data_IF_306157256588
#
_entry.id   IF_306157256588
#
_cell.length_a   1.000
_cell.length_b   1.000
_cell.length_c   1.000
_cell.angle_alpha   90.00
_cell.angle_beta   90.00
_cell.angle_gamma   90.00
#
_symmetry.space_group_name_H-M   'P 1'
#
loop_
_entity.id
_entity.type
_entity.pdbx_description
1 polymer ?
#
# COMPACT_ATOMS: atom_id res chain seq x y z
N UNK A 1 36.61 -9.20 -38.31
CA UNK A 1 37.34 -7.78 -37.32
C UNK A 1 36.84 -8.33 -36.18
N UNK A 2 38.58 -8.73 -35.61
CA UNK A 2 38.89 -9.31 -34.48
C UNK A 2 36.98 -10.11 -33.58
N UNK A 3 37.23 -11.04 -32.83
CA UNK A 3 38.19 -12.05 -32.24
C UNK A 3 38.61 -11.63 -30.87
N UNK A 4 38.21 -12.64 -30.23
CA UNK A 4 38.52 -12.84 -28.28
C UNK A 4 38.56 -11.46 -27.45
N UNK A 5 38.08 -12.45 -26.35
CA UNK A 5 38.80 -12.21 -25.10
C UNK A 5 37.91 -13.22 -24.21
N UNK A 6 38.19 -14.89 -24.13
CA UNK A 6 38.37 -15.28 -22.85
C UNK A 6 38.95 -15.60 -21.61
N UNK A 7 39.03 -15.77 -20.53
CA UNK A 7 39.46 -16.43 -19.45
C UNK A 7 39.12 -15.42 -18.30
N UNK A 8 38.73 -15.92 -16.70
CA UNK A 8 39.35 -16.94 -16.30
C UNK A 8 38.34 -17.45 -15.35
N UNK A 9 38.73 -19.01 -15.14
CA UNK A 9 38.08 -19.41 -14.02
C UNK A 9 38.60 -19.36 -12.13
N UNK A 10 38.31 -18.98 -10.97
CA UNK A 10 38.98 -20.02 -9.77
C UNK A 10 37.55 -20.41 -9.17
N UNK A 11 37.73 -22.10 -8.65
CA UNK A 11 36.69 -22.37 -7.66
C UNK A 11 36.17 -22.12 -6.46
N UNK A 12 35.64 -22.35 -5.56
CA UNK A 12 35.17 -22.49 -4.15
C UNK A 12 36.25 -23.98 -3.52
N UNK A 13 36.48 -23.58 -2.26
CA UNK A 13 37.99 -24.48 -1.84
C UNK A 13 36.31 -25.49 -0.47
N UNK A 14 37.03 -26.96 -0.65
CA UNK A 14 36.47 -27.59 0.18
C UNK A 14 37.44 -28.00 1.14
N UNK A 15 37.48 -27.58 2.51
CA UNK A 15 38.39 -28.28 3.41
C UNK A 15 38.35 -28.61 4.75
N UNK A 16 37.64 -30.02 5.02
CA UNK A 16 37.81 -30.69 6.31
C UNK A 16 39.18 -31.34 6.32
N UNK A 17 39.26 -31.31 7.51
CA UNK A 17 40.42 -31.38 8.30
C UNK A 17 39.71 -32.39 9.48
N UNK A 18 40.05 -33.39 9.15
CA UNK A 18 40.59 -34.47 10.83
C UNK A 18 41.62 -34.17 11.15
N UNK A 19 41.55 -34.45 12.60
CA UNK A 19 42.87 -34.57 13.13
C UNK A 19 42.70 -35.62 14.20
N UNK A 20 43.51 -36.75 14.31
CA UNK A 20 43.85 -38.25 14.96
C UNK A 20 44.55 -37.73 16.53
N UNK A 21 43.98 -37.90 17.34
CA UNK A 21 44.87 -38.20 18.52
C UNK A 21 44.72 -39.34 19.20
N UNK A 22 45.75 -39.66 20.15
CA UNK A 22 46.18 -41.05 20.63
C UNK A 22 45.46 -41.75 21.92
N UNK A 23 45.03 -43.06 22.26
CA UNK A 23 44.84 -44.09 22.92
C UNK A 23 46.25 -43.87 23.62
N UNK A 24 45.40 -43.69 25.34
CA UNK A 24 46.20 -43.35 26.82
C UNK A 24 44.93 -44.39 27.68
N UNK A 25 46.04 -45.42 28.44
CA UNK A 25 45.12 -46.45 28.88
C UNK A 25 44.13 -45.73 30.26
N UNK A 26 43.79 -46.83 31.29
CA UNK A 26 42.49 -46.74 32.12
C UNK A 26 43.41 -46.91 33.59
N UNK A 27 42.34 -45.77 34.07
CA UNK A 27 42.37 -45.85 35.89
C UNK A 27 41.02 -45.79 36.00
N UNK A 28 40.54 -46.44 36.76
CA UNK A 28 39.13 -46.46 37.51
C UNK A 28 39.10 -45.71 38.82
N UNK A 29 38.27 -44.52 38.89
CA UNK A 29 38.16 -44.51 39.90
C UNK A 29 36.23 -44.51 40.05
N UNK A 30 35.70 -44.39 40.91
CA UNK A 30 34.53 -44.78 41.06
C UNK A 30 33.92 -42.79 41.47
N UNK A 31 33.06 -42.24 40.88
CA UNK A 31 32.86 -41.07 40.91
C UNK A 31 30.81 -40.79 41.53
N UNK A 32 30.49 -40.59 42.22
CA UNK A 32 28.95 -40.71 42.37
C UNK A 32 28.72 -39.85 41.56
N UNK A 33 27.63 -40.37 40.83
CA UNK A 33 26.47 -38.99 39.90
C UNK A 33 25.85 -38.36 40.55
N UNK A 34 26.41 -37.11 41.02
CA UNK A 34 25.33 -35.68 41.12
C UNK A 34 24.93 -35.13 40.06
N UNK A 35 23.51 -35.59 40.17
CA UNK A 35 22.49 -35.20 39.22
C UNK A 35 22.06 -33.92 39.39
N UNK A 36 22.76 -32.69 39.08
CA UNK A 36 22.64 -31.09 39.27
C UNK A 36 21.47 -31.14 38.24
N UNK A 37 20.22 -31.02 38.87
CA UNK A 37 19.05 -30.58 38.36
C UNK A 37 19.34 -28.99 37.96
N UNK A 38 19.92 -28.42 36.75
CA UNK A 38 19.82 -27.26 36.21
C UNK A 38 18.58 -26.23 36.50
N UNK A 39 17.80 -25.64 37.24
CA UNK A 39 16.77 -24.77 37.47
C UNK A 39 17.44 -23.88 36.13
N UNK A 40 16.85 -23.77 34.96
CA UNK A 40 16.68 -23.15 34.32
C UNK A 40 16.09 -21.77 34.65
N UNK A 41 16.12 -21.16 35.50
CA UNK A 41 15.64 -19.89 35.77
C UNK A 41 15.29 -19.07 34.87
N UNK A 42 13.89 -18.98 34.03
CA UNK A 42 13.78 -17.68 33.00
C UNK A 42 14.00 -16.60 33.13
N UNK A 43 15.13 -16.45 31.94
CA UNK A 43 15.58 -15.10 32.18
C UNK A 43 14.24 -13.78 32.21
N UNK A 44 14.31 -12.87 33.00
CA UNK A 44 13.26 -11.89 32.77
C UNK A 44 13.00 -11.57 31.99
N UNK A 45 11.52 -11.87 31.36
CA UNK A 45 11.56 -10.83 29.93
C UNK A 45 11.48 -9.11 30.11
N UNK A 46 12.34 -8.77 29.75
CA UNK A 46 11.69 -7.26 30.11
C UNK A 46 10.44 -6.90 29.63
N UNK A 47 9.72 -6.43 30.03
CA UNK A 47 8.40 -6.08 30.18
C UNK A 47 8.62 -4.43 29.26
N UNK A 48 7.91 -4.37 28.49
CA UNK A 48 8.07 -3.30 28.00
C UNK A 48 8.94 -3.29 26.78
N UNK A 49 8.27 -4.01 25.52
CA UNK A 49 8.23 -2.75 24.20
C UNK A 49 6.82 -2.21 24.61
N UNK A 50 6.86 -0.64 24.56
CA UNK A 50 5.69 0.16 24.21
C UNK A 50 5.42 -0.23 23.35
N UNK A 51 4.12 -0.82 23.01
CA UNK A 51 3.34 -0.88 21.89
C UNK A 51 3.97 0.67 21.16
N UNK A 52 3.91 0.00 19.93
CA UNK A 52 4.37 1.59 18.96
C UNK A 52 3.30 2.50 18.92
N UNK A 53 3.04 3.53 18.96
CA UNK A 53 1.81 4.78 19.08
C UNK A 53 1.88 5.03 17.62
N UNK A 54 0.94 4.40 17.41
CA UNK A 54 -0.40 4.50 16.20
C UNK A 54 -0.98 5.51 16.32
N UNK A 55 -1.37 6.59 15.11
CA UNK A 55 -2.39 7.32 15.46
C UNK A 55 -3.26 7.00 14.75
N UNK A 56 -4.69 6.78 14.94
CA UNK A 56 -5.82 5.98 14.20
C UNK A 56 -6.38 7.06 14.04
N UNK A 57 -6.99 7.32 12.54
CA UNK A 57 -8.26 8.14 12.08
C UNK A 57 -8.77 7.82 11.71
N UNK A 58 -10.36 7.98 11.84
CA UNK A 58 -11.70 7.23 10.97
C UNK A 58 -12.35 8.34 10.18
N UNK A 59 -12.83 8.31 9.10
CA UNK A 59 -13.90 9.07 8.22
C UNK A 59 -14.71 8.30 7.76
N UNK A 60 -16.32 8.83 7.74
CA UNK A 60 -17.07 8.39 6.59
C UNK A 60 -16.85 8.44 5.49
N UNK A 61 -17.70 7.33 4.82
CA UNK A 61 -16.90 7.26 3.08
C UNK A 61 -18.70 8.55 2.83
N UNK A 62 -18.11 8.63 2.15
CA UNK A 62 -19.13 9.60 1.31
C UNK A 62 -19.67 9.03 -0.24
N UNK A 63 -20.72 9.15 -1.03
CA UNK A 63 -20.50 8.77 -2.41
C UNK A 63 -20.07 10.00 -3.14
N UNK A 64 -19.32 9.53 -4.35
CA UNK A 64 -18.57 10.59 -4.96
C UNK A 64 -19.65 10.95 -6.05
N UNK A 65 -19.56 12.42 -6.82
CA UNK A 65 -20.63 13.06 -6.89
C UNK A 65 -20.35 12.45 -8.58
N UNK A 66 -19.74 11.89 -9.16
CA UNK A 66 -20.12 11.02 -10.57
C UNK A 66 -20.61 10.01 -10.34
N UNK A 67 -21.09 9.36 -9.12
CA UNK A 67 -21.72 8.19 -9.28
C UNK A 67 -23.21 8.57 -9.13
N UNK A 68 -23.46 9.75 -9.13
CA UNK A 68 -24.90 10.93 -9.00
C UNK A 68 -25.58 10.05 -7.74
N UNK A 69 -24.76 9.58 -6.98
CA UNK A 69 -25.48 9.18 -5.18
C UNK A 69 -25.01 10.92 -4.79
N UNK A 70 -25.59 11.04 -3.20
CA UNK A 70 -25.27 11.78 -2.32
C UNK A 70 -24.97 11.44 -0.97
N UNK A 71 -24.39 12.23 -0.22
CA UNK A 71 -23.74 11.89 1.07
C UNK A 71 -23.05 11.01 1.45
N UNK A 72 -23.43 10.25 2.79
CA UNK A 72 -22.64 9.34 4.12
C UNK A 72 -23.21 7.90 3.18
N UNK A 73 -22.52 7.05 2.96
CA UNK A 73 -22.06 5.68 2.40
C UNK A 73 -22.60 5.10 3.83
N UNK A 74 -24.01 4.64 4.11
CA UNK A 74 -24.09 3.76 4.93
C UNK A 74 -23.70 2.12 4.96
N UNK A 75 -23.06 2.04 5.56
CA UNK A 75 -22.39 0.52 6.35
C UNK A 75 -20.58 0.82 6.08
N UNK A 76 -19.91 2.13 5.28
CA UNK A 76 -18.76 2.34 5.15
C UNK A 76 -17.61 3.13 5.55
N UNK A 77 -16.32 2.81 6.24
CA UNK A 77 -15.77 3.25 6.61
C UNK A 77 -14.20 3.24 6.62
N UNK A 78 -13.61 4.52 6.53
CA UNK A 78 -11.86 4.59 6.43
C UNK A 78 -11.42 4.82 7.28
N UNK A 79 -10.62 3.55 7.73
CA UNK A 79 -9.42 4.14 8.75
C UNK A 79 -8.02 4.01 8.23
N UNK A 80 -7.50 5.05 8.83
CA UNK A 80 -6.00 5.47 8.49
C UNK A 80 -5.19 5.37 10.05
N UNK A 81 -4.15 4.83 10.10
CA UNK A 81 -2.79 4.31 10.99
C UNK A 81 -1.66 4.79 10.56
N UNK A 82 -1.37 5.85 10.91
CA UNK A 82 -0.07 6.49 10.64
C UNK A 82 0.81 6.20 12.18
N UNK A 83 2.17 6.07 11.74
CA UNK A 83 3.30 5.86 12.12
C UNK A 83 4.82 6.64 11.53
N UNK A 84 5.18 6.20 12.70
CA UNK A 84 6.99 6.92 11.86
C UNK A 84 7.19 5.84 10.95
N UNK A 85 6.49 5.27 10.50
CA UNK A 85 7.39 4.39 9.57
C UNK A 85 6.59 4.53 8.15
N UNK A 86 5.37 4.98 8.10
CA UNK A 86 4.09 5.22 6.73
C UNK A 86 3.13 4.88 7.30
N UNK A 87 2.28 5.33 6.47
CA UNK A 87 0.31 4.97 6.70
C UNK A 87 0.09 3.86 6.22
N UNK A 88 -0.88 3.26 6.53
CA UNK A 88 -1.31 2.12 6.27
C UNK A 88 -3.41 2.82 6.17
N UNK A 89 -3.91 2.55 5.28
CA UNK A 89 -5.59 2.36 5.35
C UNK A 89 -6.37 1.05 5.03
N UNK A 90 -7.19 1.24 6.29
CA UNK A 90 -8.17 -0.01 5.93
C UNK A 90 -9.51 0.74 5.10
N UNK A 91 -9.97 0.61 4.37
CA UNK A 91 -11.08 0.93 3.53
C UNK A 91 -12.46 -0.33 3.17
N UNK A 92 -13.31 0.23 4.07
CA UNK A 92 -14.60 -0.39 3.99
C UNK A 92 -15.54 0.13 3.35
N UNK A 93 -16.04 -0.26 1.89
CA UNK A 93 -16.94 0.29 0.99
C UNK A 93 -18.48 -0.65 1.02
N UNK A 94 -19.53 -0.02 0.39
CA UNK A 94 -20.73 -0.96 0.86
C UNK A 94 -21.73 -0.61 -0.50
N UNK A 95 -22.84 -0.84 -0.98
CA UNK A 95 -23.87 -0.54 -1.86
C UNK A 95 -22.89 -0.24 -3.23
N UNK A 96 -21.89 -1.04 -3.36
CA UNK A 96 -21.80 -1.58 -4.86
C UNK A 96 -22.03 -2.03 -5.52
N UNK A 97 -21.99 -1.94 -6.77
CA UNK A 97 -22.88 -3.36 -7.97
C UNK A 97 -21.94 -4.75 -7.71
N UNK A 98 -22.92 -5.37 -7.05
CA UNK A 98 -22.39 -6.95 -6.74
C UNK A 98 -21.43 -7.47 -8.58
N UNK A 99 -19.80 -7.98 -8.33
CA UNK A 99 -19.10 -8.57 -9.45
C UNK A 99 -18.38 -7.66 -9.99
N UNK A 100 -18.18 -6.36 -10.41
CA UNK A 100 -18.17 -5.02 -10.40
C UNK A 100 -16.74 -5.15 -9.82
N UNK A 101 -15.75 -4.80 -11.06
CA UNK A 101 -14.19 -4.58 -10.14
C UNK A 101 -14.27 -2.94 -10.12
N UNK A 102 -13.51 -2.78 -8.43
CA UNK A 102 -12.84 -1.41 -8.00
C UNK A 102 -11.88 -1.59 -7.80
N UNK A 103 -11.19 -0.59 -7.98
CA UNK A 103 -9.58 0.10 -7.14
C UNK A 103 -9.90 1.38 -6.39
N UNK A 104 -8.91 1.34 -5.49
CA UNK A 104 -8.67 2.44 -4.41
C UNK A 104 -7.35 3.17 -4.90
N UNK A 105 -7.60 4.44 -4.88
CA UNK A 105 -6.50 5.31 -5.11
C UNK A 105 -6.40 6.34 -3.85
N UNK A 106 -5.04 6.39 -3.85
CA UNK A 106 -4.19 7.26 -2.10
C UNK A 106 -3.92 8.64 -2.65
N UNK A 107 -5.02 9.16 -2.54
CA UNK A 107 -4.02 10.79 -2.58
C UNK A 107 -3.41 11.10 -1.44
N UNK A 108 -2.21 11.83 -1.46
CA UNK A 108 -1.73 12.20 -0.11
C UNK A 108 -1.49 13.42 -0.24
N UNK A 109 -1.39 14.35 0.76
CA UNK A 109 -1.88 15.74 0.23
C UNK A 109 -0.12 16.06 1.57
N UNK A 110 1.07 16.55 1.22
CA UNK A 110 2.00 16.43 2.13
C UNK A 110 1.76 17.75 2.72
N UNK A 111 0.88 19.29 1.96
CA UNK A 111 1.20 20.69 2.33
C UNK A 111 -0.34 21.20 2.08
N UNK A 112 -1.32 20.21 2.94
CA UNK A 112 -2.69 20.95 2.72
C UNK A 112 -3.09 22.35 3.01
N UNK A 113 -2.27 23.12 3.87
CA UNK A 113 -2.22 24.44 4.31
C UNK A 113 -1.79 25.39 2.96
N UNK A 114 -1.43 24.61 1.69
CA UNK A 114 -1.23 25.73 0.42
C UNK A 114 -3.12 25.30 -0.78
N UNK A 115 -3.46 24.37 -0.26
CA UNK A 115 -4.68 24.50 -0.77
C UNK A 115 -5.32 25.63 -0.79
N UNK A 116 -6.22 26.44 -1.50
CA UNK A 116 -6.72 27.08 -1.62
C UNK A 116 -7.92 26.95 -1.18
N UNK A 117 -8.81 26.30 -1.01
CA UNK A 117 -9.68 25.63 -0.05
C UNK A 117 -9.51 25.61 1.26
N UNK A 118 -8.24 26.13 1.88
CA UNK A 118 -8.06 26.02 3.47
C UNK A 118 -8.90 26.87 4.11
N UNK A 119 -9.38 26.60 5.31
CA UNK A 119 -8.99 25.19 6.03
C UNK A 119 -9.88 24.22 5.81
N UNK A 120 -10.75 24.45 4.38
CA UNK A 120 -11.69 22.60 4.44
C UNK A 120 -10.30 22.04 3.38
N UNK A 121 -11.20 20.50 3.35
CA UNK A 121 -10.18 19.63 2.49
C UNK A 121 -9.87 20.53 1.19
N UNK A 122 -8.67 19.91 1.09
CA UNK A 122 -8.16 20.54 -0.69
C UNK A 122 -9.23 19.49 -1.28
N UNK A 123 -9.68 20.06 -2.26
CA UNK A 123 -9.88 19.69 -3.61
C UNK A 123 -9.24 18.70 -4.69
N UNK A 124 -10.02 18.08 -5.73
CA UNK A 124 -8.96 17.63 -6.79
C UNK A 124 -8.50 19.00 -7.51
N UNK A 125 -9.09 20.35 -7.77
CA UNK A 125 -7.93 21.37 -8.36
C UNK A 125 -6.86 21.55 -7.43
N UNK A 126 -6.79 21.49 -6.33
CA UNK A 126 -5.63 21.75 -5.47
C UNK A 126 -4.87 20.66 -5.22
N UNK A 127 -5.39 19.67 -5.85
CA UNK A 127 -4.06 18.70 -5.77
C UNK A 127 -3.56 18.27 -7.54
N UNK A 128 -4.50 19.13 -8.41
CA UNK A 128 -4.04 18.81 -10.02
C UNK A 128 -3.27 20.25 -10.13
N UNK A 129 -3.35 20.96 -9.33
CA UNK A 129 -2.70 22.45 -9.94
C UNK A 129 -1.32 22.15 -10.27
N UNK A 130 -1.37 23.61 -11.17
CA UNK A 130 0.21 23.79 -12.28
C UNK A 130 1.16 23.93 -10.82
N UNK A 131 2.16 23.40 -10.84
CA UNK A 131 2.97 23.55 -9.94
C UNK A 131 3.07 22.77 -8.08
N UNK A 132 1.48 22.11 -8.38
CA UNK A 132 1.60 21.39 -7.29
C UNK A 132 1.96 22.08 -6.25
N UNK A 133 1.41 23.39 -5.47
CA UNK A 133 1.90 24.14 -4.40
C UNK A 133 1.26 23.06 -2.90
N UNK A 134 0.05 22.06 -3.13
CA UNK A 134 -0.04 20.95 -2.10
C UNK A 134 0.79 19.83 -1.96
N UNK A 135 1.89 20.12 -2.75
CA UNK A 135 2.69 18.71 -3.01
C UNK A 135 1.98 17.27 -2.65
N UNK A 136 0.89 17.29 -3.45
CA UNK A 136 0.29 16.17 -3.79
C UNK A 136 0.77 14.72 -4.67
N UNK A 137 0.39 13.90 -4.11
CA UNK A 137 0.91 12.51 -4.80
C UNK A 137 -0.48 11.37 -4.66
N UNK A 138 -0.55 11.35 -6.15
CA UNK A 138 -1.50 10.16 -6.42
C UNK A 138 -0.95 8.40 -6.87
N UNK A 139 -1.40 7.25 -5.96
CA UNK A 139 -1.02 6.47 -6.00
C UNK A 139 -1.96 4.70 -5.87
N UNK A 140 -1.69 4.28 -6.70
CA UNK A 140 -2.16 2.50 -6.68
C UNK A 140 -2.38 2.46 -5.34
N UNK A 141 -3.56 2.21 -4.58
CA UNK A 141 -3.60 1.53 -3.17
C UNK A 141 -3.96 0.28 -2.88
N UNK A 142 -4.91 -0.20 -3.89
CA UNK A 142 -5.54 -1.79 -3.55
C UNK A 142 -6.62 -1.99 -4.56
N UNK A 143 -7.34 -3.33 -5.30
CA UNK A 143 -8.25 -3.38 -5.90
C UNK A 143 -8.94 -4.56 -5.36
N UNK A 144 -10.24 -4.57 -5.83
CA UNK A 144 -10.89 -5.88 -5.33
C UNK A 144 -12.24 -5.69 -6.33
N UNK A 145 -12.74 -6.78 -6.20
CA UNK A 145 -14.23 -7.04 -6.55
C UNK A 145 -15.79 -7.29 -5.91
N UNK A 146 -16.68 -6.97 -5.95
CA UNK A 146 -17.20 -6.23 -5.36
C UNK A 146 -18.13 -7.50 -5.11
N UNK A 147 -18.78 -8.37 -3.80
CA UNK A 147 -19.29 -9.18 -3.55
C UNK A 147 -21.04 -9.31 -3.63
N UNK A 148 -21.47 -10.15 -3.43
CA UNK A 148 -22.52 -10.79 -4.14
C UNK A 148 -23.64 -9.30 -3.01
N UNK A 149 -23.07 -8.56 -1.85
CA UNK A 149 -23.88 -8.12 -1.05
C UNK A 149 -23.33 -6.45 -1.40
N UNK A 150 -22.82 -6.56 -2.29
CA UNK A 150 -22.52 -5.00 -2.75
C UNK A 150 -20.98 -4.53 -2.08
N UNK A 151 -20.42 -5.45 -0.95
CA UNK A 151 -19.29 -5.00 -0.51
C UNK A 151 -17.81 -4.80 -0.99
N UNK A 152 -16.85 -4.24 -0.96
CA UNK A 152 -15.71 -4.71 -0.75
C UNK A 152 -14.31 -3.66 0.12
N UNK A 153 -13.77 -4.37 0.62
CA UNK A 153 -12.45 -4.04 1.24
C UNK A 153 -10.94 -3.88 0.53
N UNK A 154 -10.28 -3.36 0.97
CA UNK A 154 -9.29 -2.26 0.46
C UNK A 154 -8.15 -1.93 1.50
N UNK A 155 -7.00 -2.77 1.28
CA UNK A 155 -6.24 -1.71 2.47
C UNK A 155 -4.60 -2.21 1.82
N UNK A 156 -3.82 -0.84 2.00
CA UNK A 156 -2.44 -0.32 1.27
C UNK A 156 -1.76 0.13 2.16
N UNK A 157 -0.53 -0.01 2.34
CA UNK A 157 0.42 1.29 2.85
C UNK A 157 0.94 1.76 2.27
N UNK A 158 1.25 2.74 2.84
CA UNK A 158 2.47 3.43 1.71
C UNK A 158 3.65 4.37 2.99
N UNK A 159 5.19 4.04 2.74
CA UNK A 159 6.20 4.43 3.25
C UNK A 159 6.60 5.88 2.66
N UNK A 160 7.52 6.74 3.73
CA UNK A 160 7.73 8.13 3.18
C UNK A 160 8.79 7.43 1.67
N UNK A 161 8.44 8.83 0.70
CA UNK A 161 9.16 8.56 -0.28
C UNK A 161 8.69 8.49 -1.74
N UNK A 162 8.81 7.78 -2.90
CA UNK A 162 8.41 7.49 -3.92
C UNK A 162 7.34 6.44 -4.18
N UNK A 163 6.34 7.27 -4.88
CA UNK A 163 5.29 6.09 -5.03
C UNK A 163 5.15 5.23 -6.30
N UNK A 164 5.72 4.42 -6.22
CA UNK A 164 5.90 3.53 -7.64
C UNK A 164 4.62 3.69 -8.76
N UNK A 165 4.55 4.25 -9.52
CA UNK A 165 2.82 4.15 -10.70
C UNK A 165 2.47 5.56 -10.04
N UNK A 166 3.67 6.59 -9.13
CA UNK A 166 2.30 7.75 -8.98
C UNK A 166 2.12 8.44 -9.96
N UNK A 167 1.41 9.31 -10.19
CA UNK A 167 0.41 9.64 -11.36
C UNK A 167 1.29 11.58 -11.46
N UNK A 168 1.79 11.60 -9.86
CA UNK A 168 2.66 13.61 -10.31
C UNK A 168 4.32 12.93 -10.28
N UNK A 169 4.50 13.39 -11.41
CA UNK A 169 6.15 13.17 -11.18
C UNK A 169 7.17 14.00 -10.39
N UNK A 170 8.15 13.63 -9.77
CA UNK A 170 8.93 14.01 -8.97
C UNK A 170 7.91 15.17 -7.66
N UNK A 171 6.91 14.30 -7.07
CA UNK A 171 6.20 14.01 -5.99
C UNK A 171 6.33 12.55 -5.51
N UNK A 172 6.52 12.37 -4.09
CA UNK A 172 6.55 11.83 -2.99
C UNK A 172 6.17 12.12 -1.69
N UNK A 173 5.64 10.67 -0.55
CA UNK A 173 4.66 11.27 0.32
C UNK A 173 6.02 11.10 1.40
N UNK A 174 5.76 12.75 1.66
CA UNK A 174 6.89 12.71 2.61
C UNK A 174 6.47 13.52 4.29
N UNK A 175 5.27 13.51 4.58
CA UNK A 175 4.54 14.32 5.59
C UNK A 175 3.79 13.41 6.16
N UNK A 176 4.27 12.71 6.79
CA UNK A 176 3.81 11.42 7.46
C UNK A 176 2.24 12.11 8.57
N UNK A 177 2.47 12.63 9.50
CA UNK A 177 1.85 12.84 10.73
C UNK A 177 1.24 14.67 10.32
N UNK A 178 1.04 15.21 9.41
CA UNK A 178 0.88 16.81 8.61
C UNK A 178 -0.10 16.42 8.06
N UNK A 179 0.24 15.39 6.67
CA UNK A 179 -0.64 15.38 5.48
C UNK A 179 -2.17 14.80 5.08
N UNK A 180 -2.62 15.35 4.75
CA UNK A 180 -4.18 15.01 4.47
C UNK A 180 -4.37 13.68 3.20
N UNK A 181 -5.21 12.74 3.78
CA UNK A 181 -5.41 11.60 3.23
C UNK A 181 -6.54 11.71 2.22
N UNK A 182 -6.71 11.50 0.82
CA UNK A 182 -7.94 11.34 0.35
C UNK A 182 -7.98 9.66 -0.37
N UNK A 183 -8.96 8.71 -0.17
CA UNK A 183 -8.93 7.62 -1.01
C UNK A 183 -10.11 7.49 -1.74
N UNK A 184 -9.95 7.30 -2.66
CA UNK A 184 -10.95 7.50 -4.07
C UNK A 184 -11.15 6.01 -4.20
N UNK A 185 -12.53 5.63 -4.88
CA UNK A 185 -12.90 4.40 -5.13
C UNK A 185 -13.38 4.65 -6.86
N UNK A 186 -12.60 4.02 -7.76
CA UNK A 186 -13.20 4.02 -9.53
C UNK A 186 -13.04 2.55 -9.39
N UNK A 187 -14.88 2.57 -10.09
CA UNK A 187 -15.73 1.62 -10.79
C UNK A 187 -14.86 1.21 -12.28
N UNK A 188 -14.56 0.35 -12.32
CA UNK A 188 -14.27 -0.13 -13.29
C UNK A 188 -15.20 -0.87 -14.48
N UNK A 189 -16.57 -1.44 -13.85
CA UNK A 189 -17.57 -1.84 -14.28
C UNK A 189 -17.46 -3.58 -14.12
N UNK A 190 -18.43 -4.48 -14.76
CA UNK A 190 -18.45 -5.43 -14.80
C UNK A 190 -16.69 -6.49 -15.06
N UNK A 191 -16.76 -7.08 -14.17
CA UNK A 191 -15.27 -8.12 -14.59
C UNK A 191 -15.09 -8.55 -16.25
N UNK A 192 -13.84 -7.99 -17.12
CA UNK A 192 -13.48 -8.72 -18.18
C UNK A 192 -12.74 -9.36 -17.61
N UNK A 193 -12.13 -10.78 -18.12
CA UNK A 193 -11.51 -11.47 -17.76
C UNK A 193 -10.26 -11.55 -18.18
N UNK A 194 -10.17 -10.98 -19.66
CA UNK A 194 -8.61 -10.71 -20.36
C UNK A 194 -8.00 -9.73 -19.24
N UNK A 195 -8.81 -8.44 -19.33
CA UNK A 195 -7.99 -6.97 -18.91
C UNK A 195 -8.32 -7.31 -17.13
N UNK A 196 -8.36 -8.48 -16.18
CA UNK A 196 -8.56 -8.26 -15.01
C UNK A 196 -7.39 -7.61 -14.47
N UNK A 197 -5.90 -8.67 -14.65
CA UNK A 197 -4.73 -7.77 -14.11
C UNK A 197 -4.79 -5.87 -13.94
N UNK A 198 -5.30 -5.78 -15.03
CA UNK A 198 -5.01 -4.17 -15.63
C UNK A 198 -6.18 -3.42 -14.53
N UNK A 199 -7.87 -4.15 -14.75
CA UNK A 199 -8.59 -3.92 -14.49
C UNK A 199 -8.60 -3.65 -12.60
N UNK A 200 -7.65 -4.50 -11.47
CA UNK A 200 -7.39 -4.87 -10.32
C UNK A 200 -5.98 -3.52 -9.81
N UNK A 201 -5.48 -3.32 -10.50
CA UNK A 201 -4.36 -2.43 -10.62
C UNK A 201 -3.62 -1.21 -11.20
N UNK A 202 -4.16 -1.13 -12.36
CA UNK A 202 -4.28 0.47 -12.95
C UNK A 202 -5.53 1.10 -13.22
N UNK A 203 -5.41 2.73 -13.55
CA UNK A 203 -6.46 3.84 -13.01
C UNK A 203 -7.60 3.12 -14.25
N UNK A 204 -7.09 2.73 -15.54
CA UNK A 204 -7.80 2.68 -16.99
C UNK A 204 -8.15 1.21 -17.24
N UNK A 205 -7.48 0.69 -16.62
CA UNK A 205 -7.40 -1.18 -16.81
C UNK A 205 -9.13 -1.39 -17.21
N UNK A 206 -9.56 -1.83 -17.99
CA UNK A 206 -11.30 -2.07 -18.63
C UNK A 206 -11.74 -1.32 -18.93
N UNK A 207 -11.19 0.26 -18.80
CA UNK A 207 -12.04 1.82 -18.69
C UNK A 207 -12.08 1.99 -20.24
N UNK A 208 -13.58 2.28 -20.89
CA UNK A 208 -13.38 2.92 -22.10
C UNK A 208 -12.82 4.36 -22.23
N UNK A 209 -12.29 4.60 -23.53
CA UNK A 209 -11.67 6.31 -23.72
C UNK A 209 -13.15 7.37 -23.78
N UNK A 210 -14.28 6.88 -23.78
CA UNK A 210 -15.46 7.77 -23.26
C UNK A 210 -15.89 7.51 -21.80
N UNK A 211 -15.09 6.87 -20.76
CA UNK A 211 -15.09 6.86 -19.40
C UNK A 211 -15.19 8.76 -19.36
N UNK A 212 -16.02 9.12 -18.14
CA UNK A 212 -16.02 10.66 -17.75
C UNK A 212 -14.92 11.37 -16.49
N UNK A 213 -13.68 10.30 -17.13
CA UNK A 213 -12.57 11.06 -16.33
C UNK A 213 -12.77 12.25 -15.86
N UNK A 214 -11.85 12.80 -14.90
CA UNK A 214 -12.12 13.97 -14.57
C UNK A 214 -11.49 14.54 -15.80
N UNK A 215 -11.73 16.15 -15.66
CA UNK A 215 -11.07 17.28 -16.71
C UNK A 215 -9.42 17.52 -15.68
N UNK A 216 -8.25 17.61 -16.14
CA UNK A 216 -7.42 17.99 -15.60
C UNK A 216 -6.28 16.73 -15.03
N UNK A 217 -7.06 15.57 -15.55
CA UNK A 217 -6.21 14.20 -15.28
C UNK A 217 -4.92 14.54 -15.94
N UNK A 218 -3.63 14.01 -14.95
CA UNK A 218 -2.37 14.03 -15.78
C UNK A 218 -2.59 12.83 -17.20
N UNK A 219 -1.23 13.24 -17.64
CA UNK A 219 -1.22 12.17 -19.10
C UNK A 219 -0.84 10.78 -18.76
N UNK A 220 -0.56 10.31 -17.06
CA UNK A 220 0.19 9.49 -16.54
C UNK A 220 -0.94 8.44 -15.67
N UNK A 221 -2.16 9.09 -15.51
CA UNK A 221 -3.22 8.59 -15.00
C UNK A 221 -3.84 8.21 -16.46
N UNK A 222 -4.26 8.92 -17.03
CA UNK A 222 -4.71 8.82 -18.84
C UNK A 222 -4.09 7.71 -19.69
N UNK A 223 -2.52 7.17 -19.04
CA UNK A 223 -2.20 6.30 -20.01
C UNK A 223 -2.00 5.09 -19.41
N UNK A 224 -2.01 5.13 -17.92
CA UNK A 224 -2.46 3.89 -16.47
C UNK A 224 -3.46 2.81 -17.13
N UNK A 225 -3.26 2.24 -17.21
CA UNK A 225 -3.87 0.81 -17.93
C UNK A 225 -4.24 0.27 -19.37
N UNK A 226 -4.70 -0.68 -19.83
CA UNK A 226 -4.90 -1.01 -21.10
C UNK A 226 -6.24 -0.71 -20.93
N UNK A 227 -7.17 0.07 -22.32
CA UNK A 227 -8.36 0.41 -22.41
C UNK A 227 -9.15 -0.81 -22.33
N UNK A 228 -10.60 -0.69 -22.40
CA UNK A 228 -11.49 -1.56 -22.35
C UNK A 228 -13.01 -1.16 -22.46
N UNK A 229 -14.04 -1.67 -22.47
CA UNK A 229 -15.52 -1.83 -22.68
C UNK A 229 -15.95 -1.33 -22.28
N UNK A 230 -15.63 -1.01 -20.61
CA UNK A 230 -16.42 -0.65 -19.36
C UNK A 230 -16.65 1.22 -19.44
N UNK A 231 -18.17 1.65 -18.76
CA UNK A 231 -17.70 2.89 -18.49
C UNK A 231 -17.26 2.87 -17.38
N UNK A 232 -16.39 4.05 -16.69
CA UNK A 232 -15.40 3.56 -15.75
C UNK A 232 -15.56 5.14 -14.83
N UNK A 233 -16.48 4.73 -13.49
CA UNK A 233 -16.86 6.36 -12.55
C UNK A 233 -16.11 6.17 -11.69
N UNK A 234 -16.06 7.03 -10.57
CA UNK A 234 -15.62 7.68 -9.21
C UNK A 234 -16.76 7.14 -8.60
N UNK A 235 -16.47 6.38 -7.71
CA UNK A 235 -18.10 6.14 -7.12
C UNK A 235 -18.13 6.54 -5.68
N UNK A 236 -17.17 6.22 -4.57
CA UNK A 236 -17.02 6.83 -3.34
C UNK A 236 -15.38 7.42 -2.96
N UNK A 237 -15.72 8.11 -2.04
CA UNK A 237 -14.61 8.44 -1.70
C UNK A 237 -14.30 9.02 0.45
N UNK A 238 -13.48 9.00 0.75
CA UNK A 238 -12.92 9.60 2.04
C UNK A 238 -11.73 10.34 2.29
N UNK A 239 -11.66 11.29 3.38
CA UNK A 239 -11.00 12.81 3.69
C UNK A 239 -10.68 12.24 5.00
N UNK A 240 -9.31 12.55 4.85
CA UNK A 240 -8.90 12.04 6.74
C UNK A 240 -7.70 13.59 6.94
N UNK A 241 -7.94 14.12 7.17
CA UNK A 241 -7.42 16.04 7.81
C UNK A 241 -6.09 15.07 8.50
N UNK A 242 -5.23 15.81 9.17
CA UNK A 242 -4.20 15.45 9.71
C UNK A 242 -4.75 15.92 11.47
#
# INVERSE_FOLDING_TARGET
MYEMIRNTLVPRGTGRTQAVLPRLGPIGVLAATVVAAAFILPSPVKAGDKGQESAQHTAAVEWHPQSGKEGEVAGAEATLYTTEWGSSVHFEAAGLEPGHVYTLWWVVVNNPGACEAHPEPCTAGDVLAEGNPAEAQVGYADGNVATDDGEATFSAHFTPGPIEGGWLPDQEFTNLGGAEHHFVVNDHGPLVAELMPGMMHTYRGGCSDDSPFPDGFPDTALADGEPGPNECILTQDAILQP
#
